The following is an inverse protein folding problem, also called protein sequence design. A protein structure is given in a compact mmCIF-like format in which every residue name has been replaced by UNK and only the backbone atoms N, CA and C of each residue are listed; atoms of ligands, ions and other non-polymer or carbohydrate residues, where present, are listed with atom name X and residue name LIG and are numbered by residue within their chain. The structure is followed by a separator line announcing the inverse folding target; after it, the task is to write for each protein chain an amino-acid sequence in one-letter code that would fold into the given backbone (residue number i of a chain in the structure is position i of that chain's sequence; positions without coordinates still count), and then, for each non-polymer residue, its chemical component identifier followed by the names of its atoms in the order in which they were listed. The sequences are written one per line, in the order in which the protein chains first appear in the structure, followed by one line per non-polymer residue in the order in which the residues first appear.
data_IF_221206431885
#
_entry.id   IF_221206431885
#
_cell.length_a   1.000
_cell.length_b   1.000
_cell.length_c   1.000
_cell.angle_alpha   90.00
_cell.angle_beta   90.00
_cell.angle_gamma   90.00
#
_symmetry.space_group_name_H-M   'P 1'
#
loop_
_entity.id
_entity.type
_entity.pdbx_description
1 polymer ?
#
# COMPACT_ATOMS: atom_id res chain seq x y z
N UNK A 1 7.64 -18.06 0.31
CA UNK A 1 7.87 -17.01 0.29
C UNK A 1 8.75 -16.43 0.86
N UNK A 2 7.76 -16.39 2.37
CA UNK A 2 8.47 -15.45 3.36
C UNK A 2 10.15 -16.01 3.67
N UNK A 3 10.82 -17.27 3.81
CA UNK A 3 11.89 -17.26 4.11
C UNK A 3 12.39 -17.25 2.77
N UNK A 4 12.18 -16.51 1.75
CA UNK A 4 13.70 -16.39 0.25
C UNK A 4 13.50 -14.65 0.91
N UNK A 5 12.45 -13.90 0.91
CA UNK A 5 12.34 -12.41 1.50
C UNK A 5 12.55 -11.74 2.49
N UNK A 6 12.53 -12.79 3.89
CA UNK A 6 13.08 -11.74 4.69
C UNK A 6 14.42 -12.01 5.12
N UNK A 7 15.46 -12.76 4.51
CA UNK A 7 16.76 -12.81 4.62
C UNK A 7 17.31 -10.88 3.26
N UNK A 8 16.99 -11.01 2.58
CA UNK A 8 17.21 -10.32 2.25
C UNK A 8 16.77 -8.27 2.83
N UNK A 9 15.45 -8.44 2.98
CA UNK A 9 15.02 -6.60 3.71
C UNK A 9 15.69 -6.97 5.07
N UNK A 10 15.90 -8.48 5.86
CA UNK A 10 16.51 -7.96 7.38
C UNK A 10 18.29 -7.61 6.94
N UNK A 11 18.70 -7.94 5.67
CA UNK A 11 20.21 -8.19 5.69
C UNK A 11 20.44 -6.20 4.99
N UNK A 12 19.34 -5.63 4.34
CA UNK A 12 19.14 -4.26 4.07
C UNK A 12 18.95 -3.30 5.48
N UNK A 13 18.05 -4.04 6.50
CA UNK A 13 17.76 -3.32 7.35
C UNK A 13 19.04 -3.12 8.29
N UNK A 14 20.22 -4.15 8.50
CA UNK A 14 21.03 -4.30 9.35
C UNK A 14 22.24 -3.43 8.46
N UNK A 15 22.14 -3.21 7.33
CA UNK A 15 23.26 -2.35 6.05
C UNK A 15 23.15 -1.26 7.01
N UNK A 16 21.48 -0.88 6.95
CA UNK A 16 21.30 1.01 7.06
C UNK A 16 21.62 1.22 8.61
N UNK A 17 21.10 0.31 9.50
CA UNK A 17 21.92 0.43 10.90
C UNK A 17 23.10 0.48 11.22
N UNK A 18 24.01 -0.19 10.65
CA UNK A 18 25.55 -0.67 10.72
C UNK A 18 26.13 0.56 10.38
N UNK A 19 25.62 1.38 9.34
CA UNK A 19 26.23 2.79 8.38
C UNK A 19 25.44 4.00 9.18
N UNK A 20 24.95 3.78 9.79
CA UNK A 20 23.87 5.05 10.59
C UNK A 20 23.27 5.61 10.28
N UNK A 21 22.42 5.06 9.01
CA UNK A 21 21.60 5.94 7.85
C UNK A 21 21.01 6.36 8.99
N UNK A 22 20.17 7.72 8.90
CA UNK A 22 19.34 8.12 9.29
C UNK A 22 17.80 8.79 8.32
N UNK A 23 17.77 8.51 7.51
CA UNK A 23 16.79 8.67 6.36
C UNK A 23 15.58 8.02 6.52
N UNK A 24 14.82 7.93 5.94
CA UNK A 24 13.37 6.78 5.97
C UNK A 24 13.90 5.71 5.19
N UNK A 25 13.09 4.42 5.42
CA UNK A 25 13.43 3.44 4.45
C UNK A 25 12.09 2.94 4.32
N UNK A 26 11.73 2.73 3.20
CA UNK A 26 10.28 1.71 2.78
C UNK A 26 10.65 0.46 2.23
N UNK A 27 9.93 0.06 2.62
CA UNK A 27 10.37 -2.14 2.32
C UNK A 27 8.71 -2.06 1.86
N UNK A 28 9.25 -2.86 0.72
CA UNK A 28 8.10 -3.48 -0.80
C UNK A 28 7.92 -5.19 -0.38
N UNK A 29 9.01 -5.75 0.53
CA UNK A 29 9.06 -6.79 0.53
C UNK A 29 8.12 -8.04 0.81
N UNK A 30 7.25 -8.87 -0.02
CA UNK A 30 6.11 -9.74 0.48
C UNK A 30 6.90 -10.79 1.12
N UNK A 31 5.76 -10.88 2.12
CA UNK A 31 4.57 -10.24 2.60
C UNK A 31 4.28 -9.59 3.63
N UNK A 32 3.36 -8.97 4.04
CA UNK A 32 3.83 -8.19 5.20
C UNK A 32 3.93 -8.14 6.57
N UNK A 33 4.09 -9.37 6.84
CA UNK A 33 4.56 -9.84 8.20
C UNK A 33 6.14 -9.93 8.16
N UNK A 34 6.59 -9.52 7.00
CA UNK A 34 8.54 -9.05 7.31
C UNK A 34 8.70 -7.47 8.19
N UNK A 35 7.60 -6.53 7.62
CA UNK A 35 7.70 -5.86 8.90
C UNK A 35 7.64 -5.80 10.32
N UNK A 36 6.85 -6.69 10.75
CA UNK A 36 6.19 -7.31 12.09
C UNK A 36 7.68 -7.84 12.35
N UNK A 37 8.12 -8.92 11.44
CA UNK A 37 9.36 -9.38 12.20
C UNK A 37 10.53 -8.53 12.28
N UNK A 38 10.61 -7.90 11.22
CA UNK A 38 11.67 -6.64 11.85
C UNK A 38 11.81 -5.72 12.74
N UNK A 39 10.44 -5.49 13.25
CA UNK A 39 10.13 -4.51 14.53
C UNK A 39 10.60 -5.41 15.46
N UNK A 40 10.77 -6.85 15.57
CA UNK A 40 10.86 -7.58 16.74
C UNK A 40 12.50 -7.98 17.12
N UNK A 41 13.24 -7.43 16.25
CA UNK A 41 14.77 -7.22 15.64
C UNK A 41 15.19 -5.76 15.87
N UNK A 42 14.41 -4.97 16.16
CA UNK A 42 15.10 -3.55 16.29
C UNK A 42 15.82 -2.73 14.74
N UNK A 43 14.75 -3.67 13.92
CA UNK A 43 15.12 -3.09 12.68
C UNK A 43 13.74 -3.14 11.49
N UNK A 44 13.00 -2.34 12.23
CA UNK A 44 11.77 -2.06 11.29
C UNK A 44 12.36 -1.05 10.78
N UNK A 45 11.69 -1.01 8.60
CA UNK A 45 11.70 0.21 8.11
C UNK A 45 10.79 1.42 8.82
N UNK A 46 10.37 2.06 7.74
CA UNK A 46 9.99 3.58 8.43
C UNK A 46 8.25 3.17 8.21
N UNK A 47 8.06 2.61 6.67
CA UNK A 47 6.85 2.57 6.37
C UNK A 47 6.98 1.13 5.49
N UNK A 48 6.00 0.48 5.40
CA UNK A 48 5.58 -0.40 3.98
C UNK A 48 5.43 0.13 3.13
N UNK A 49 5.13 -0.05 1.91
CA UNK A 49 4.88 0.21 0.32
C UNK A 49 4.07 -1.03 -0.61
N UNK A 50 3.20 -0.56 -1.26
CA UNK A 50 2.52 -1.42 -2.13
C UNK A 50 1.15 -1.84 -1.74
N UNK A 51 0.50 -3.11 -1.46
CA UNK A 51 -0.53 -3.66 -1.51
C UNK A 51 -1.48 -2.51 -0.95
N UNK A 52 -1.58 -1.85 0.17
CA UNK A 52 -2.44 -0.73 0.53
C UNK A 52 -2.66 0.49 -0.18
N UNK A 53 -1.45 1.15 -0.37
CA UNK A 53 -1.26 1.92 -1.84
C UNK A 53 -1.76 1.54 -3.41
N UNK A 54 -1.63 0.36 -3.41
CA UNK A 54 -2.38 -0.04 -4.52
C UNK A 54 -3.68 -0.26 -4.50
N UNK A 55 -4.46 -0.38 -3.34
CA UNK A 55 -5.67 -0.53 -3.25
C UNK A 55 -6.65 0.78 -3.50
N UNK A 56 -5.68 1.78 -2.24
CA UNK A 56 -5.68 3.05 -2.56
C UNK A 56 -6.11 3.66 -3.96
N UNK A 57 -5.03 3.16 -4.88
CA UNK A 57 -4.87 3.74 -5.92
C UNK A 57 -6.51 3.94 -7.02
N UNK A 58 -6.81 1.94 -6.58
CA UNK A 58 -8.33 1.31 -7.33
C UNK A 58 -9.80 2.31 -6.89
N UNK A 59 -9.26 2.43 -5.67
CA UNK A 59 -10.51 2.96 -5.05
C UNK A 59 -10.42 4.49 -5.64
N UNK A 60 -9.38 5.53 -5.53
CA UNK A 60 -9.14 6.92 -5.79
C UNK A 60 -9.56 6.82 -7.48
N UNK A 61 -9.46 5.74 -8.43
CA UNK A 61 -9.44 5.56 -9.77
C UNK A 61 -10.94 5.19 -10.06
N UNK A 62 -11.52 4.41 -8.85
CA UNK A 62 -13.31 4.30 -8.91
C UNK A 62 -13.92 5.24 -8.63
N UNK A 63 -13.51 6.26 -7.90
CA UNK A 63 -14.69 7.81 -7.41
C UNK A 63 -14.06 8.28 -8.71
N UNK A 64 -13.56 8.50 -9.33
CA UNK A 64 -12.43 9.44 -10.38
C UNK A 64 -13.44 9.30 -11.32
N UNK A 65 -14.00 7.86 -11.52
CA UNK A 65 -14.41 7.37 -12.87
C UNK A 65 -16.06 7.98 -12.52
N UNK A 66 -16.73 7.62 -11.05
CA UNK A 66 -17.49 8.03 -11.00
C UNK A 66 -18.03 9.65 -10.33
N UNK A 67 -16.86 10.28 -10.03
CA UNK A 67 -17.10 11.96 -9.43
C UNK A 67 -16.73 13.02 -10.53
N UNK A 68 -16.30 12.47 -11.27
CA UNK A 68 -15.57 13.12 -12.59
C UNK A 68 -13.76 13.59 -12.37
N UNK A 69 -13.31 14.43 -13.11
CA UNK A 69 -12.19 14.58 -13.13
C UNK A 69 -11.88 15.81 -12.07
N UNK A 70 -12.50 16.53 -12.22
CA UNK A 70 -12.92 17.89 -11.15
C UNK A 70 -13.27 18.19 -10.02
N UNK A 71 -13.87 17.30 -9.24
CA UNK A 71 -14.44 16.93 -8.23
C UNK A 71 -13.23 16.63 -7.17
N UNK A 72 -13.77 17.22 -6.00
CA UNK A 72 -12.66 16.89 -5.14
C UNK A 72 -13.15 15.55 -4.50
N UNK A 73 -11.67 14.10 -4.51
CA UNK A 73 -12.17 13.17 -3.99
C UNK A 73 -12.53 13.10 -2.51
N UNK A 74 -13.44 12.80 -1.72
CA UNK A 74 -13.08 12.09 -0.06
C UNK A 74 -12.04 11.63 0.24
N UNK A 75 -11.65 12.01 1.48
CA UNK A 75 -10.93 11.22 2.35
C UNK A 75 -11.19 9.26 2.21
N UNK A 76 -10.07 9.02 1.29
CA UNK A 76 -10.12 7.78 1.47
C UNK A 76 -9.51 6.89 2.01
N UNK A 77 -9.59 5.88 2.86
CA UNK A 77 -9.01 5.35 4.47
C UNK A 77 -9.18 3.60 3.54
N UNK A 78 -8.31 3.06 3.96
CA UNK A 78 -7.96 1.36 3.70
C UNK A 78 -7.55 0.68 4.13
N UNK A 79 -8.08 -0.12 4.85
CA UNK A 79 -7.33 -1.51 5.56
C UNK A 79 -7.43 -2.71 4.67
N UNK A 80 -6.35 -2.99 4.30
CA UNK A 80 -6.05 -4.59 3.54
C UNK A 80 -4.60 -5.07 3.89
N UNK A 81 -4.56 -6.48 3.60
CA UNK A 81 -3.30 -6.94 3.01
C UNK A 81 -2.57 -7.68 1.76
N UNK A 82 -1.76 -7.99 1.44
CA UNK A 82 -0.93 -8.17 0.54
C UNK A 82 -1.66 -9.75 -0.19
N UNK A 83 -2.03 -10.10 0.45
CA UNK A 83 -3.10 -11.68 0.07
C UNK A 83 -4.07 -11.13 -1.00
N UNK A 84 -5.24 -9.76 -0.92
CA UNK A 84 -5.98 -9.50 -1.04
C UNK A 84 -5.62 -8.90 -2.42
N UNK A 85 -4.48 -8.34 -2.88
CA UNK A 85 -3.91 -7.40 -3.98
C UNK A 85 -4.42 -8.15 -5.19
N UNK A 86 -4.40 -9.21 -5.63
CA UNK A 86 -4.78 -9.79 -6.46
C UNK A 86 -5.80 -9.76 -6.87
N UNK A 87 -7.05 -10.28 -6.37
CA UNK A 87 -8.54 -10.06 -6.41
C UNK A 87 -8.91 -8.33 -6.51
N UNK A 88 -8.22 -7.50 -6.04
CA UNK A 88 -8.55 -5.87 -6.14
C UNK A 88 -7.72 -5.46 -7.71
N UNK A 89 -6.76 -5.84 -8.37
CA UNK A 89 -6.35 -5.82 -9.22
C UNK A 89 -6.96 -6.38 -10.33
N UNK A 90 -7.39 -7.61 -10.13
CA UNK A 90 -8.40 -8.33 -11.56
C UNK A 90 -10.19 -8.29 -11.29
N UNK A 91 -10.13 -7.17 -10.56
CA UNK A 91 -11.29 -6.76 -10.50
C UNK A 91 -12.26 -7.96 -10.04
N UNK A 92 -12.10 -8.97 -9.59
CA UNK A 92 -12.65 -10.23 -9.32
C UNK A 92 -13.38 -10.12 -7.53
N UNK A 93 -14.60 -9.17 -7.21
CA UNK A 93 -14.47 -8.95 -5.40
C UNK A 93 -14.71 -10.56 -4.75
N UNK A 94 -13.85 -10.48 -3.47
CA UNK A 94 -13.94 -12.00 -3.18
C UNK A 94 -15.46 -11.83 -2.07
N UNK A 95 -15.37 -12.89 -1.38
CA UNK A 95 -16.21 -12.64 -0.41
C UNK A 95 -16.46 -11.59 0.96
N UNK A 96 -17.53 -10.76 1.23
CA UNK A 96 -17.56 -9.65 1.54
C UNK A 96 -17.18 -9.70 2.91
N UNK A 97 -16.55 -10.48 3.44
CA UNK A 97 -15.59 -10.60 5.07
C UNK A 97 -14.33 -10.72 4.60
N UNK A 98 -14.01 -11.10 3.15
CA UNK A 98 -12.56 -11.15 2.75
C UNK A 98 -12.12 -10.18 1.98
N UNK A 99 -13.21 -9.35 1.68
CA UNK A 99 -12.70 -7.81 0.94
C UNK A 99 -12.03 -6.74 2.24
N UNK A 100 -11.10 -6.21 1.22
CA UNK A 100 -10.46 -4.75 1.42
C UNK A 100 -11.60 -3.95 2.56
N UNK A 101 -11.41 -2.97 3.36
CA UNK A 101 -11.92 -2.25 3.63
C UNK A 101 -12.10 -1.14 3.17
N UNK A 102 -12.61 -0.51 3.02
CA UNK A 102 -12.86 0.73 2.52
C UNK A 102 -13.47 2.09 3.05
N UNK A 103 -13.24 3.46 3.50
CA UNK A 103 -13.96 4.11 3.82
C UNK A 103 -13.94 5.24 3.87
N UNK A 104 -15.16 6.08 3.60
CA UNK A 104 -14.72 7.51 2.98
C UNK A 104 -15.60 8.82 3.74
N UNK A 105 -14.90 9.68 3.50
CA UNK A 105 -15.28 10.88 4.11
C UNK A 105 -14.48 11.06 5.75
N UNK A 106 -14.48 11.93 6.55
CA UNK A 106 -14.30 11.87 7.77
C UNK A 106 -15.24 10.89 8.74
N UNK A 107 -16.26 10.75 8.41
CA UNK A 107 -17.00 10.05 9.25
C UNK A 107 -17.41 7.87 9.08
N UNK A 108 -16.78 8.05 7.82
CA UNK A 108 -15.94 6.42 7.66
C UNK A 108 -17.34 5.81 6.92
N UNK A 109 -17.70 6.12 6.18
CA UNK A 109 -18.55 5.25 5.38
C UNK A 109 -17.97 4.03 4.73
N UNK A 110 -18.84 2.82 5.00
CA UNK A 110 -17.73 1.72 4.12
C UNK A 110 -18.05 1.61 2.77
N UNK A 111 -17.14 1.49 2.13
CA UNK A 111 -17.63 1.49 0.84
C UNK A 111 -16.06 0.44 -0.10
N UNK A 112 -16.09 -0.79 0.30
CA UNK A 112 -15.48 -1.69 0.16
C UNK A 112 -15.48 -2.53 -1.12
N UNK A 113 -16.56 -2.19 -1.67
CA UNK A 113 -16.88 -2.30 -3.29
C UNK A 113 -16.07 -1.83 -4.04
N UNK A 114 -15.44 -0.60 -3.98
CA UNK A 114 -14.39 0.37 -4.79
C UNK A 114 -13.42 -0.40 -4.94
N UNK A 115 -12.40 -0.92 -4.19
CA UNK A 115 -11.86 -1.30 -3.99
C UNK A 115 -11.32 -2.62 -5.90
N UNK A 116 -12.71 -3.18 -6.05
CA UNK A 116 -12.98 -4.32 -7.05
C UNK A 116 -13.40 -3.50 -8.08
N UNK A 117 -13.73 -2.10 -8.53
CA UNK A 117 -13.83 -1.73 -9.45
C UNK A 117 -12.81 -1.00 -10.57
N UNK A 118 -13.43 -1.02 -11.57
CA UNK A 118 -12.13 -0.72 -13.06
C UNK A 118 -11.73 -1.90 -13.72
N UNK A 119 -11.20 -1.18 -14.62
CA UNK A 119 -10.10 -2.26 -15.68
C UNK A 119 -9.43 -3.55 -15.13
N UNK A 120 -9.59 -4.74 -15.56
CA UNK A 120 -9.36 -6.24 -15.04
C UNK A 120 -7.45 -6.02 -15.42
N UNK A 121 -6.54 -6.50 -14.35
CA UNK A 121 -5.02 -6.51 -14.93
C UNK A 121 -4.93 -8.21 -14.59
N UNK A 122 -4.19 -8.59 -15.75
CA UNK A 122 -3.45 -9.39 -15.98
C UNK A 122 -2.34 -9.88 -15.05
N UNK A 123 -1.92 -10.86 -14.49
CA UNK A 123 -0.98 -10.84 -13.66
C UNK A 123 0.75 -10.80 -14.52
N UNK A 124 1.35 -10.25 -13.68
CA UNK A 124 2.54 -9.96 -14.27
C UNK A 124 3.46 -8.44 -14.16
N UNK A 125 4.11 -7.89 -15.01
CA UNK A 125 4.59 -6.38 -15.15
C UNK A 125 3.98 -5.79 -14.33
N UNK A 126 2.98 -5.64 -15.23
CA UNK A 126 1.89 -4.16 -14.78
C UNK A 126 1.58 -4.04 -13.32
N UNK A 127 1.64 -5.03 -12.16
CA UNK A 127 1.65 -4.84 -11.08
C UNK A 127 2.47 -4.24 -10.36
N UNK A 128 3.86 -4.27 -11.31
CA UNK A 128 5.21 -3.59 -10.60
C UNK A 128 4.84 -2.24 -10.80
N UNK A 129 4.44 -1.72 -12.15
CA UNK A 129 4.05 -0.68 -12.42
C UNK A 129 3.20 -0.40 -11.89
N UNK A 130 2.10 -0.15 -11.35
CA UNK A 130 1.00 -0.46 -10.41
C UNK A 130 1.21 0.47 -9.24
N UNK A 131 2.30 -0.60 -8.32
CA UNK A 131 2.82 -0.54 -7.34
C UNK A 131 3.66 0.25 -7.26
N UNK A 132 4.77 0.90 -8.66
CA UNK A 132 5.41 2.33 -8.13
C UNK A 132 4.92 3.46 -8.41
N UNK A 133 3.43 3.35 -9.15
CA UNK A 133 2.63 4.55 -8.98
C UNK A 133 1.64 4.77 -8.08
N UNK A 134 1.21 3.76 -7.40
CA UNK A 134 0.70 3.98 -5.90
C UNK A 134 1.65 4.24 -4.80
N UNK A 135 2.74 4.19 -4.99
CA UNK A 135 3.78 4.42 -4.27
C UNK A 135 4.53 5.67 -3.90
N UNK A 136 4.33 6.44 -5.34
CA UNK A 136 4.77 7.75 -5.36
C UNK A 136 4.25 9.28 -4.37
N UNK A 137 3.18 9.19 -4.16
CA UNK A 137 2.80 10.17 -2.83
C UNK A 137 3.57 9.81 -1.52
N UNK A 138 3.59 8.94 -1.40
CA UNK A 138 4.24 8.01 0.30
C UNK A 138 5.86 8.08 0.13
N UNK A 139 6.68 7.94 -1.31
CA UNK A 139 7.80 8.56 -0.97
C UNK A 139 8.05 10.00 -1.55
N UNK A 140 7.42 10.57 -2.19
CA UNK A 140 7.31 12.44 -1.95
C UNK A 140 7.38 12.68 -0.37
N UNK A 141 6.23 12.16 0.42
CA UNK A 141 5.84 11.97 1.57
C UNK A 141 6.72 11.96 2.62
N UNK A 142 7.89 10.84 2.50
CA UNK A 142 8.85 10.68 2.97
C UNK A 142 10.45 11.59 2.91
N UNK A 143 10.12 12.58 1.38
CA UNK A 143 11.37 13.63 1.06
C UNK A 143 11.49 14.28 2.23
N UNK A 144 12.92 15.11 2.52
CA UNK A 144 13.17 16.31 3.05
C UNK A 144 12.14 17.24 3.40
N UNK A 145 11.76 17.89 3.95
CA UNK A 145 10.62 19.05 3.77
C UNK A 145 9.08 19.24 3.23
N UNK A 146 8.91 17.65 3.15
CA UNK A 146 7.54 17.17 2.76
C UNK A 146 6.95 18.12 3.29
N UNK A 147 5.40 18.20 2.96
CA UNK A 147 4.07 18.70 3.50
C UNK A 147 3.36 17.72 4.17
N UNK A 148 2.25 17.72 4.94
CA UNK A 148 1.27 16.56 5.87
C UNK A 148 0.90 16.01 4.15
N UNK A 149 0.80 14.78 4.87
CA UNK A 149 -0.51 13.79 3.59
C UNK A 149 -0.72 13.02 4.49
N UNK A 150 -2.07 12.76 3.84
CA UNK A 150 -2.96 12.02 4.88
C UNK A 150 -3.27 10.54 3.33
N UNK A 151 -2.46 9.15 4.07
CA UNK A 151 -2.24 8.00 3.36
C UNK A 151 -2.60 6.90 4.21
N UNK A 152 -3.24 5.99 3.77
CA UNK A 152 -3.06 4.51 4.04
C UNK A 152 -1.94 3.53 3.28
N UNK A 153 -0.99 3.33 4.18
CA UNK A 153 0.18 2.48 3.67
C UNK A 153 -0.20 1.42 4.53
N UNK A 154 0.98 0.23 4.28
CA UNK A 154 1.15 -1.18 5.01
C UNK A 154 1.94 -0.49 6.25
N UNK A 155 1.90 -0.84 6.93
CA UNK A 155 2.56 -0.88 8.30
C UNK A 155 4.00 -0.83 8.32
N UNK A 156 4.91 -0.25 9.16
CA UNK A 156 6.49 -0.47 9.63
C UNK A 156 6.58 -2.12 9.76
#
# INVERSE_FOLDING_TARGET
MLPMQLPVVRTVMSAARATGFAGPVANLSFPDVTNVILDRLDLAPTIGLGNVTMHLLRVRGALRAELGPDRELPLVRVIGHHNQVYAAMRAEPPRPDERVRVFLGEHGERADHLAYVGHPYAAGIVYNQVTAAACIRVVQALASGAGRTRISAPAP
#
